data_IF_575647213684
#
_entry.id   IF_575647213684
#
_cell.length_a   1.000
_cell.length_b   1.000
_cell.length_c   1.000
_cell.angle_alpha   90.00
_cell.angle_beta   90.00
_cell.angle_gamma   90.00
#
_symmetry.space_group_name_H-M   'P 1'
#
loop_
_entity.id
_entity.type
_entity.pdbx_description
1 polymer ?
#
# COMPACT_ATOMS: atom_id res chain seq x y z
N UNK A 1 46.57 -19.33 16.63
CA UNK A 1 46.60 -18.30 16.90
C UNK A 1 45.86 -17.29 15.29
N UNK A 2 46.52 -17.40 14.08
CA UNK A 2 45.88 -16.98 13.17
C UNK A 2 44.85 -17.35 12.81
N UNK A 3 44.39 -18.70 12.42
CA UNK A 3 42.98 -19.14 11.83
C UNK A 3 42.25 -18.88 13.29
N UNK A 4 42.30 -18.83 14.39
CA UNK A 4 41.50 -18.53 15.65
C UNK A 4 40.96 -17.21 15.44
N UNK A 5 41.81 -16.24 15.01
CA UNK A 5 41.89 -15.22 14.65
C UNK A 5 40.61 -14.40 13.66
N UNK A 6 40.95 -14.96 12.36
CA UNK A 6 40.23 -15.84 11.55
C UNK A 6 38.85 -16.04 11.67
N UNK A 7 38.65 -17.14 12.51
CA UNK A 7 37.30 -17.32 12.57
C UNK A 7 36.32 -16.50 13.46
N UNK A 8 37.45 -16.14 14.38
CA UNK A 8 36.52 -15.23 15.65
C UNK A 8 35.98 -14.10 14.83
N UNK A 9 36.56 -13.25 13.75
CA UNK A 9 36.42 -12.27 12.83
C UNK A 9 34.86 -12.39 12.11
N UNK A 10 35.07 -13.95 11.55
CA UNK A 10 33.98 -14.55 10.67
C UNK A 10 32.75 -14.27 11.50
N UNK A 11 32.76 -14.96 12.87
CA UNK A 11 31.68 -14.98 13.55
C UNK A 11 31.20 -13.61 14.19
N UNK A 12 32.15 -12.74 14.34
CA UNK A 12 31.72 -11.22 14.97
C UNK A 12 30.56 -10.87 13.53
N UNK A 13 31.70 -10.93 12.25
CA UNK A 13 30.70 -9.94 11.44
C UNK A 13 29.13 -10.66 10.46
N UNK A 14 29.11 -12.33 10.80
CA UNK A 14 27.83 -12.82 11.08
C UNK A 14 27.17 -12.79 11.79
N UNK A 15 27.65 -12.58 13.22
CA UNK A 15 26.51 -11.76 13.81
C UNK A 15 25.91 -10.58 13.85
N UNK A 16 26.83 -9.46 13.40
CA UNK A 16 26.43 -7.94 12.93
C UNK A 16 25.43 -8.14 12.36
N UNK A 17 25.45 -8.80 11.08
CA UNK A 17 25.06 -8.92 9.76
C UNK A 17 23.65 -9.67 10.20
N UNK A 18 23.51 -10.58 11.10
CA UNK A 18 22.48 -10.92 11.40
C UNK A 18 21.47 -10.04 12.18
N UNK A 19 22.22 -9.46 13.26
CA UNK A 19 21.32 -8.59 13.69
C UNK A 19 20.35 -7.81 13.04
N UNK A 20 21.69 -6.75 12.05
CA UNK A 20 21.18 -5.59 11.37
C UNK A 20 19.56 -5.97 10.25
N UNK A 21 20.08 -7.26 9.78
CA UNK A 21 19.41 -7.94 9.03
C UNK A 21 17.51 -7.92 9.92
N UNK A 22 17.78 -8.61 11.02
CA UNK A 22 16.46 -8.92 11.76
C UNK A 22 15.89 -7.65 12.56
N UNK A 23 17.04 -6.46 12.79
CA UNK A 23 15.90 -5.16 13.22
C UNK A 23 15.94 -4.53 12.17
N UNK A 24 16.52 -4.48 10.67
CA UNK A 24 15.73 -3.69 9.95
C UNK A 24 14.72 -4.61 8.91
N UNK A 25 14.31 -5.42 8.75
CA UNK A 25 12.99 -6.60 8.47
C UNK A 25 12.03 -6.44 9.60
N UNK A 26 12.42 -6.43 10.98
CA UNK A 26 11.40 -5.86 11.64
C UNK A 26 10.97 -4.84 11.63
N UNK A 27 11.63 -4.17 11.25
CA UNK A 27 11.27 -2.66 11.20
C UNK A 27 9.99 -2.03 9.76
N UNK A 28 11.07 -2.85 8.87
CA UNK A 28 10.20 -2.55 7.73
C UNK A 28 8.45 -3.47 7.53
N UNK A 29 8.66 -4.42 8.45
CA UNK A 29 7.29 -5.62 8.40
C UNK A 29 6.33 -4.20 9.38
N UNK A 30 7.02 -4.01 10.38
CA UNK A 30 6.32 -2.97 11.49
C UNK A 30 5.20 -1.72 10.61
N UNK A 31 6.45 -1.28 10.11
CA UNK A 31 6.12 0.18 8.70
C UNK A 31 5.14 -0.78 7.87
N UNK A 32 5.14 -1.63 7.35
CA UNK A 32 4.13 -2.23 6.33
C UNK A 32 2.86 -2.04 6.49
N UNK A 33 2.93 -2.91 8.28
CA UNK A 33 1.38 -3.09 8.51
C UNK A 33 0.94 -1.64 9.10
N UNK A 34 1.34 -0.67 9.56
CA UNK A 34 1.24 0.59 9.95
C UNK A 34 0.87 1.39 8.92
N UNK A 35 1.29 0.98 7.24
CA UNK A 35 1.00 2.00 6.41
C UNK A 35 -0.40 1.24 5.67
N UNK A 36 -0.68 -0.08 6.08
CA UNK A 36 -1.73 -1.05 5.77
C UNK A 36 -3.11 -0.69 6.28
N UNK A 37 -2.82 -0.51 7.80
CA UNK A 37 -4.37 0.33 8.43
C UNK A 37 -4.01 1.50 8.01
N UNK A 38 -3.09 2.43 8.18
CA UNK A 38 -3.76 3.57 8.03
C UNK A 38 -4.43 3.83 6.55
N UNK A 39 -4.10 3.00 5.83
CA UNK A 39 -4.78 2.74 3.96
C UNK A 39 -6.46 2.52 4.69
N UNK A 40 -6.82 1.47 5.34
CA UNK A 40 -7.98 0.93 5.37
C UNK A 40 -8.69 1.80 6.66
N UNK A 41 -8.42 2.29 7.64
CA UNK A 41 -9.15 3.20 8.24
C UNK A 41 -9.39 4.60 7.16
N UNK A 42 -8.63 4.93 6.07
CA UNK A 42 -8.88 6.34 5.19
C UNK A 42 -9.79 5.61 4.29
N UNK A 43 -9.86 4.42 3.97
CA UNK A 43 -10.74 4.02 3.22
C UNK A 43 -12.64 3.87 3.57
N UNK A 44 -12.43 3.53 5.13
CA UNK A 44 -13.33 2.94 6.09
C UNK A 44 -14.13 4.40 6.29
N UNK A 45 -12.83 5.41 6.49
CA UNK A 45 -13.68 6.76 6.83
C UNK A 45 -14.63 7.29 5.49
N UNK A 46 -13.78 7.04 4.35
CA UNK A 46 -14.40 7.58 3.24
C UNK A 46 -15.49 7.15 3.21
N UNK A 47 -15.93 5.82 2.99
CA UNK A 47 -17.05 5.17 2.92
C UNK A 47 -18.36 5.67 3.67
N UNK A 48 -17.74 5.23 5.11
CA UNK A 48 -18.65 5.92 6.48
C UNK A 48 -19.11 7.29 6.10
N UNK A 49 -18.24 8.24 5.18
CA UNK A 49 -19.06 9.59 5.18
C UNK A 49 -19.84 9.58 3.87
N UNK A 50 -20.05 8.78 3.52
CA UNK A 50 -21.23 8.76 1.90
C UNK A 50 -22.30 7.87 2.15
N UNK A 51 -23.51 9.12 2.25
CA UNK A 51 -24.84 8.38 2.54
C UNK A 51 -25.39 7.63 1.38
N UNK A 52 -26.12 6.96 1.45
CA UNK A 52 -26.83 5.65 0.55
C UNK A 52 -27.45 6.82 -1.13
N UNK A 53 -27.78 8.41 -0.61
CA UNK A 53 -28.30 8.46 -2.05
C UNK A 53 -26.78 9.19 -2.90
N UNK A 54 -25.75 9.47 -2.11
CA UNK A 54 -24.22 9.48 -2.95
C UNK A 54 -24.02 8.41 -3.67
N UNK A 55 -24.20 7.13 -3.45
CA UNK A 55 -24.24 5.74 -4.03
C UNK A 55 -25.44 5.67 -4.74
N UNK A 56 -26.18 5.76 -4.55
CA UNK A 56 -27.23 6.19 -5.55
C UNK A 56 -27.15 6.75 -6.91
N UNK A 57 -26.73 8.22 -6.60
CA UNK A 57 -26.37 9.20 -7.70
C UNK A 57 -25.06 8.71 -8.62
N UNK A 58 -24.25 8.55 -8.10
CA UNK A 58 -22.69 7.67 -8.61
C UNK A 58 -23.66 6.84 -9.86
N UNK A 59 -24.04 5.67 -9.34
CA UNK A 59 -24.84 4.77 -10.05
C UNK A 59 -26.06 5.05 -10.93
N UNK A 60 -26.82 6.43 -10.80
CA UNK A 60 -27.21 7.24 -11.91
C UNK A 60 -26.78 7.61 -12.95
N UNK A 61 -25.70 8.20 -12.54
CA UNK A 61 -24.90 9.13 -13.88
C UNK A 61 -24.52 8.19 -14.80
N UNK A 62 -24.26 6.64 -14.31
CA UNK A 62 -23.46 5.67 -15.30
C UNK A 62 -24.74 5.98 -16.87
N UNK A 63 -26.21 5.90 -16.56
CA UNK A 63 -27.11 6.11 -17.96
C UNK A 63 -26.38 7.18 -18.57
N UNK A 64 -26.25 8.67 -18.02
CA UNK A 64 -26.02 10.09 -18.45
C UNK A 64 -24.16 9.78 -19.60
N UNK A 65 -23.53 9.07 -18.70
CA UNK A 65 -21.87 8.77 -19.52
C UNK A 65 -22.23 7.76 -20.65
N UNK A 66 -23.10 6.87 -20.22
CA UNK A 66 -22.71 5.84 -21.59
C UNK A 66 -23.43 7.03 -22.53
N UNK A 67 -24.39 7.93 -22.03
CA UNK A 67 -25.04 8.26 -23.74
C UNK A 67 -23.81 9.26 -24.19
N UNK A 68 -23.18 10.06 -23.28
CA UNK A 68 -22.10 10.64 -23.54
C UNK A 68 -20.72 10.01 -24.31
N UNK A 69 -20.76 8.69 -24.02
CA UNK A 69 -19.51 7.21 -24.82
C UNK A 69 -19.94 7.33 -25.92
N UNK A 70 -21.44 7.16 -26.34
CA UNK A 70 -21.98 7.00 -27.89
C UNK A 70 -21.97 8.29 -28.82
N UNK A 71 -22.37 9.42 -27.69
CA UNK A 71 -21.74 10.80 -28.91
C UNK A 71 -20.90 10.81 -28.98
N UNK A 72 -19.70 10.77 -28.25
CA UNK A 72 -17.99 10.89 -28.26
C UNK A 72 -17.56 9.56 -29.24
N UNK A 73 -18.48 8.74 -30.45
CA UNK A 73 -18.11 8.37 -30.48
C UNK A 73 -16.69 6.82 -29.95
N UNK A 74 -16.93 7.03 -28.54
CA UNK A 74 -15.69 6.47 -28.12
C UNK A 74 -14.77 6.78 -27.56
N UNK A 75 -14.44 8.13 -27.70
CA UNK A 75 -13.45 9.44 -27.27
C UNK A 75 -13.72 9.23 -26.11
N UNK A 76 -12.68 10.10 -24.85
CA UNK A 76 -13.07 10.00 -23.61
C UNK A 76 -13.70 12.15 -23.70
N UNK A 77 -14.63 12.52 -23.08
CA UNK A 77 -15.28 13.87 -22.87
C UNK A 77 -14.82 13.97 -21.06
N UNK A 78 -15.64 15.18 -20.72
CA UNK A 78 -15.34 16.30 -19.92
C UNK A 78 -16.59 16.01 -18.80
N UNK A 79 -16.25 15.54 -17.90
CA UNK A 79 -17.20 15.63 -16.82
C UNK A 79 -18.11 16.80 -16.67
#
# INVERSE_FOLDING_TARGET
MIEEMRQSLTEFFDSKDREWYRRGIHQLEEQWKKTIEEMRQSLTELFDSKDREWYRRETHQLEELWKKVIESGGEYFDY
#
